data_IF_405996749542
#
_entry.id   IF_405996749542
#
_cell.length_a   1.000
_cell.length_b   1.000
_cell.length_c   1.000
_cell.angle_alpha   90.00
_cell.angle_beta   90.00
_cell.angle_gamma   90.00
#
_symmetry.space_group_name_H-M   'P 1'
#
loop_
_entity.id
_entity.type
_entity.pdbx_description
1 polymer ?
#
# COMPACT_ATOMS: atom_id res chain seq x y z
N UNK A 1 -15.24 0.69 12.54
CA UNK A 1 -14.76 -0.51 12.23
C UNK A 1 -15.34 -1.36 12.15
N UNK A 2 -15.67 -2.17 13.56
CA UNK A 2 -16.25 -3.28 13.81
C UNK A 2 -17.13 -3.81 12.74
N UNK A 3 -18.03 -2.80 12.26
CA UNK A 3 -18.96 -3.66 11.21
C UNK A 3 -18.34 -3.92 9.64
N UNK A 4 -17.38 -2.95 9.55
CA UNK A 4 -16.60 -3.20 8.10
C UNK A 4 -16.22 -5.05 8.49
N UNK A 5 -15.12 -5.25 9.59
CA UNK A 5 -14.95 -5.71 10.59
C UNK A 5 -15.16 -7.37 10.09
N UNK A 6 -16.54 -6.96 10.61
CA UNK A 6 -17.52 -8.23 11.18
C UNK A 6 -17.82 -8.66 9.37
N UNK A 7 -18.69 -7.52 8.78
CA UNK A 7 -18.91 -8.25 7.53
C UNK A 7 -17.72 -8.68 6.49
N UNK A 8 -16.10 -8.21 6.52
CA UNK A 8 -15.38 -8.53 5.57
C UNK A 8 -15.11 -10.21 6.17
N UNK A 9 -15.25 -10.57 7.68
CA UNK A 9 -14.92 -11.63 8.20
C UNK A 9 -15.59 -13.08 7.79
N UNK A 10 -17.23 -12.21 7.76
CA UNK A 10 -18.57 -13.07 7.54
C UNK A 10 -18.17 -13.66 5.93
N UNK A 11 -17.88 -12.86 5.26
CA UNK A 11 -17.72 -13.01 3.70
C UNK A 11 -16.70 -14.37 3.70
N UNK A 12 -15.07 -13.66 4.34
CA UNK A 12 -14.27 -14.83 4.35
C UNK A 12 -14.68 -16.55 4.77
N UNK A 13 -15.59 -16.82 5.80
CA UNK A 13 -16.24 -17.86 6.34
C UNK A 13 -16.85 -18.49 5.29
N UNK A 14 -17.68 -17.62 4.21
CA UNK A 14 -18.74 -18.16 3.49
C UNK A 14 -17.66 -18.79 1.97
N UNK A 15 -16.04 -17.82 1.90
CA UNK A 15 -15.80 -18.53 1.07
C UNK A 15 -16.11 -17.52 0.11
N UNK A 16 -16.69 -16.18 0.04
CA UNK A 16 -17.54 -15.20 -0.33
C UNK A 16 -16.26 -13.93 -1.11
N UNK A 17 -16.54 -13.54 -2.66
CA UNK A 17 -15.86 -12.42 -2.51
C UNK A 17 -15.54 -11.38 -1.80
N UNK A 18 -14.39 -10.81 -1.73
CA UNK A 18 -14.53 -9.63 -0.25
C UNK A 18 -14.52 -8.05 -1.22
N UNK A 19 -15.09 -7.36 -1.03
CA UNK A 19 -15.29 -5.84 -1.54
C UNK A 19 -13.94 -5.20 -1.47
N UNK A 20 -12.67 -5.68 -0.62
CA UNK A 20 -11.21 -4.67 -0.29
C UNK A 20 -10.50 -5.27 -1.68
N UNK A 21 -9.59 -4.34 -1.45
CA UNK A 21 -8.43 -4.41 -2.34
C UNK A 21 -7.57 -5.96 -2.38
N UNK A 22 -7.43 -6.14 -3.43
CA UNK A 22 -6.30 -7.53 -3.62
C UNK A 22 -4.93 -6.81 -2.97
N UNK A 23 -4.22 -7.91 -3.12
CA UNK A 23 -2.33 -7.78 -2.39
C UNK A 23 -1.77 -6.70 -3.64
N UNK A 24 -2.32 -7.26 -5.01
CA UNK A 24 -1.94 -6.71 -5.77
C UNK A 24 -1.91 -5.10 -6.34
N UNK A 25 -3.35 -4.67 -6.10
CA UNK A 25 -3.88 -3.56 -6.11
C UNK A 25 -3.93 -2.95 -4.97
N UNK A 26 -3.23 -2.99 -3.82
CA UNK A 26 -2.80 -2.91 -2.30
C UNK A 26 -1.15 -2.40 -3.09
N UNK A 27 -0.65 -3.29 -3.26
CA UNK A 27 0.73 -3.31 -4.03
C UNK A 27 1.00 -1.55 -4.63
N UNK A 28 0.06 -1.88 -5.87
CA UNK A 28 -0.07 -0.75 -6.76
C UNK A 28 -0.01 0.65 -6.44
N UNK A 29 -1.12 0.99 -5.57
CA UNK A 29 -1.67 2.05 -4.47
C UNK A 29 -0.21 2.11 -3.55
N UNK A 30 0.34 1.48 -3.09
CA UNK A 30 1.34 1.72 -2.00
C UNK A 30 2.67 2.54 -3.20
N UNK A 31 3.00 1.85 -4.49
CA UNK A 31 4.12 2.21 -5.21
C UNK A 31 4.08 3.75 -5.94
N UNK A 32 2.77 4.05 -6.08
CA UNK A 32 2.07 5.32 -6.04
C UNK A 32 2.43 6.25 -5.13
N UNK A 33 1.89 5.88 -3.96
CA UNK A 33 2.22 6.37 -2.97
C UNK A 33 3.59 7.10 -2.36
N UNK A 34 4.65 6.07 -2.65
CA UNK A 34 6.05 6.39 -2.77
C UNK A 34 6.55 6.86 -4.04
N UNK A 35 6.07 6.92 -5.17
CA UNK A 35 6.54 8.16 -6.28
C UNK A 35 5.94 9.29 -6.17
N UNK A 36 4.85 9.73 -5.36
CA UNK A 36 4.94 11.01 -4.67
C UNK A 36 5.35 11.47 -3.53
N UNK A 37 6.25 10.84 -3.19
CA UNK A 37 7.52 10.78 -1.75
C UNK A 37 8.83 11.14 -2.59
N UNK A 38 8.58 10.03 -3.80
CA UNK A 38 10.29 10.87 -4.52
C UNK A 38 10.06 11.75 -5.51
N UNK A 39 8.74 12.00 -6.28
CA UNK A 39 8.50 13.50 -6.53
C UNK A 39 9.08 14.51 -5.92
N UNK A 40 8.35 14.91 -4.55
CA UNK A 40 8.25 15.75 -4.10
C UNK A 40 9.78 15.99 -3.32
N UNK A 41 10.70 14.84 -3.36
CA UNK A 41 12.11 15.09 -2.81
C UNK A 41 13.01 15.44 -4.06
N UNK A 42 12.45 15.22 -5.55
CA UNK A 42 12.91 15.23 -6.48
C UNK A 42 12.66 16.96 -6.88
N UNK A 43 11.32 17.49 -6.74
CA UNK A 43 11.20 18.31 -7.01
C UNK A 43 10.76 18.43 -8.64
N UNK A 44 10.56 16.91 -8.94
CA UNK A 44 10.35 16.49 -10.75
C UNK A 44 8.97 15.64 -10.91
N UNK A 45 8.55 15.62 -11.96
CA UNK A 45 7.30 14.61 -12.33
C UNK A 45 8.42 13.23 -12.30
N UNK A 46 7.90 12.45 -12.11
CA UNK A 46 8.65 11.02 -11.95
C UNK A 46 7.95 9.93 -12.83
N UNK A 47 8.56 9.62 -13.79
CA UNK A 47 7.44 8.50 -14.76
C UNK A 47 6.86 6.97 -13.61
N UNK A 48 5.87 6.68 -14.35
CA UNK A 48 5.37 5.52 -13.66
C UNK A 48 4.81 4.45 -14.34
N UNK A 49 5.22 3.13 -14.39
CA UNK A 49 5.22 3.34 -12.73
C UNK A 49 6.92 2.69 -12.30
N UNK A 50 6.81 3.14 -11.25
CA UNK A 50 8.29 2.76 -10.63
C UNK A 50 8.09 1.73 -9.89
N UNK A 51 9.46 1.27 -9.79
CA UNK A 51 10.25 0.18 -9.24
C UNK A 51 10.47 0.13 -7.66
N UNK A 52 10.52 -1.08 -6.77
CA UNK A 52 11.00 -0.67 -5.32
C UNK A 52 12.34 -0.36 -5.32
N UNK A 53 13.00 -0.45 -6.42
CA UNK A 53 14.26 0.16 -6.07
C UNK A 53 14.35 1.54 -6.13
N UNK A 54 13.68 2.38 -6.95
CA UNK A 54 13.67 3.79 -7.36
C UNK A 54 13.19 4.05 -5.98
N UNK A 55 13.04 3.74 -4.69
CA UNK A 55 12.40 4.01 -4.13
C UNK A 55 13.29 3.68 -2.71
N UNK A 56 14.10 4.94 -1.74
CA UNK A 56 14.98 4.64 -0.91
C UNK A 56 14.22 3.93 0.23
N UNK A 57 15.12 2.92 0.92
CA UNK A 57 14.49 1.85 1.74
C UNK A 57 14.52 2.97 2.94
N UNK A 58 13.44 3.73 4.01
CA UNK A 58 13.63 4.47 5.08
C UNK A 58 14.43 3.28 6.40
N UNK A 59 15.62 4.05 6.42
CA UNK A 59 15.97 3.11 7.23
C UNK A 59 16.12 3.99 8.26
N UNK A 60 14.76 4.11 9.49
CA UNK A 60 14.38 4.40 10.63
C UNK A 60 14.61 3.33 11.90
N UNK A 61 15.13 4.00 12.80
CA UNK A 61 14.82 2.85 14.29
C UNK A 61 13.95 1.42 14.24
N UNK A 62 13.63 0.59 14.11
CA UNK A 62 12.94 -0.30 14.15
C UNK A 62 13.41 -0.80 15.54
N UNK A 63 13.15 -0.40 16.77
CA UNK A 63 13.39 -0.50 18.08
C UNK A 63 13.19 1.04 18.79
N UNK A 64 11.78 0.50 19.33
CA UNK A 64 11.56 1.55 20.77
C UNK A 64 10.32 0.40 21.46
N UNK A 65 10.90 -0.17 22.10
CA UNK A 65 10.11 -0.78 22.94
C UNK A 65 8.90 -0.93 23.26
#
# INVERSE_FOLDING_TARGET
>A
MREETEQWLNRLAMSLPTQHATAAEAHNRLMLTKAFDLSAKQKRAVPLPIGTSDTKQRQGPLAAE
#
